data_IF_141939333332
#
_entry.id   IF_141939333332
#
_cell.length_a   1.000
_cell.length_b   1.000
_cell.length_c   1.000
_cell.angle_alpha   90.00
_cell.angle_beta   90.00
_cell.angle_gamma   90.00
#
_symmetry.space_group_name_H-M   'P 1'
#
loop_
_entity.id
_entity.type
_entity.pdbx_description
1 polymer ?
#
# COMPACT_ATOMS: atom_id res chain seq x y z
N UNK A 1 -10.12 -0.36 -36.54
CA UNK A 1 -10.07 1.18 -35.02
C UNK A 1 -10.70 1.09 -34.13
N UNK A 2 -11.68 -0.30 -33.59
CA UNK A 2 -11.95 -0.69 -32.34
C UNK A 2 -10.91 -1.73 -31.77
N UNK A 3 -9.80 -2.13 -31.61
CA UNK A 3 -9.00 -2.89 -31.00
C UNK A 3 -8.40 -1.98 -30.00
N UNK A 4 -7.76 -1.02 -31.05
CA UNK A 4 -7.24 -0.13 -29.94
C UNK A 4 -7.25 0.24 -29.30
N UNK A 5 -8.89 0.75 -28.29
CA UNK A 5 -9.76 1.58 -27.85
C UNK A 5 -9.71 0.71 -26.41
N UNK A 6 -9.85 -0.90 -26.96
CA UNK A 6 -9.99 -1.75 -25.93
C UNK A 6 -8.67 -2.04 -25.04
N UNK A 7 -7.08 -1.98 -26.16
CA UNK A 7 -6.17 -1.87 -25.57
C UNK A 7 -6.00 -0.60 -24.16
N UNK A 8 -6.42 0.31 -24.56
CA UNK A 8 -5.98 1.60 -23.65
C UNK A 8 -7.05 1.75 -22.52
N UNK A 9 -8.35 0.46 -22.82
CA UNK A 9 -9.07 0.94 -21.67
C UNK A 9 -8.52 -0.23 -20.18
N UNK A 10 -7.79 -1.62 -20.66
CA UNK A 10 -7.04 -2.49 -19.96
C UNK A 10 -5.78 -1.89 -19.52
N UNK A 11 -4.78 -1.00 -20.14
CA UNK A 11 -3.90 -0.28 -19.28
C UNK A 11 -4.55 0.76 -18.33
N UNK A 12 -5.36 1.42 -18.44
CA UNK A 12 -5.76 2.29 -17.15
C UNK A 12 -6.69 1.58 -16.31
N UNK A 13 -7.10 0.64 -16.37
CA UNK A 13 -7.67 -0.79 -15.25
C UNK A 13 -6.22 -1.52 -14.66
N UNK A 14 -5.65 -1.74 -15.09
CA UNK A 14 -4.39 -2.10 -14.80
C UNK A 14 -3.83 -1.48 -13.60
N UNK A 15 -3.55 -0.28 -14.45
CA UNK A 15 -2.91 1.40 -13.31
C UNK A 15 -3.65 1.75 -12.04
N UNK A 16 -4.90 1.46 -12.27
CA UNK A 16 -5.47 1.88 -11.10
C UNK A 16 -5.26 0.41 -10.26
N UNK A 17 -5.43 -0.11 -10.62
CA UNK A 17 -5.32 -1.38 -9.43
C UNK A 17 -4.17 -1.37 -9.05
N UNK A 18 -2.84 -0.82 -9.53
CA UNK A 18 -1.55 -0.56 -8.65
C UNK A 18 -1.50 0.27 -7.42
N UNK A 19 -2.59 1.97 -8.23
CA UNK A 19 -2.80 2.82 -7.23
C UNK A 19 -3.02 2.73 -5.85
N UNK A 20 -3.94 1.38 -6.10
CA UNK A 20 -5.54 1.32 -4.84
C UNK A 20 -4.51 0.61 -3.78
N UNK A 21 -3.22 -0.34 -4.24
CA UNK A 21 -2.17 -0.88 -3.19
C UNK A 21 -1.83 -0.78 -2.42
N UNK A 22 -0.97 0.54 -3.72
CA UNK A 22 0.38 1.42 -2.78
C UNK A 22 -0.51 2.35 -1.73
N UNK A 23 -1.48 3.10 -1.92
CA UNK A 23 -2.46 3.87 -0.99
C UNK A 23 -2.57 3.17 -0.18
N UNK A 24 -3.14 2.17 0.10
CA UNK A 24 -3.37 1.20 1.45
C UNK A 24 -2.18 0.63 2.32
N UNK A 25 -1.13 0.62 2.22
CA UNK A 25 0.33 0.66 2.58
C UNK A 25 0.46 2.13 3.38
N UNK A 26 0.50 3.22 3.00
CA UNK A 26 0.54 4.39 4.09
C UNK A 26 0.19 5.41 4.91
N UNK A 27 -0.38 4.60 5.76
CA UNK A 27 -1.19 5.52 6.42
C UNK A 27 0.17 5.44 8.01
N UNK A 28 1.03 6.48 8.26
CA UNK A 28 1.84 7.00 8.86
C UNK A 28 1.84 6.75 9.99
N UNK A 29 1.94 6.12 11.23
CA UNK A 29 1.86 5.95 12.67
C UNK A 29 3.15 6.56 13.30
N UNK A 30 2.67 5.90 14.96
CA UNK A 30 3.63 7.27 15.36
C UNK A 30 3.54 5.56 17.22
N UNK A 31 2.10 5.03 17.09
CA UNK A 31 1.96 4.21 17.96
C UNK A 31 0.99 3.43 17.51
N UNK A 32 1.07 2.25 18.48
CA UNK A 32 -0.12 1.36 17.63
C UNK A 32 -1.32 1.80 17.73
N UNK A 33 -2.03 2.91 18.27
CA UNK A 33 -3.04 3.46 18.62
C UNK A 33 -3.39 4.09 17.65
N UNK A 34 -2.49 5.15 16.78
CA UNK A 34 -2.90 5.38 15.48
C UNK A 34 -3.31 4.55 14.76
N UNK A 35 -3.67 3.26 14.36
CA UNK A 35 -4.10 2.34 13.35
C UNK A 35 -5.11 2.18 14.03
N UNK A 36 -6.35 2.58 12.65
CA UNK A 36 -7.60 2.47 12.83
C UNK A 36 -8.18 1.17 12.90
N UNK A 37 -7.46 0.00 12.60
CA UNK A 37 -7.91 -1.51 12.62
C UNK A 37 -7.32 -2.11 13.89
N UNK A 38 -8.08 -3.06 14.32
CA UNK A 38 -7.94 -3.78 15.97
C UNK A 38 -6.62 -4.80 15.53
N UNK A 39 -6.25 -5.00 14.21
CA UNK A 39 -5.41 -6.27 14.12
C UNK A 39 -4.13 -5.01 12.69
N UNK A 40 -4.06 -4.31 13.33
CA UNK A 40 -2.93 -3.51 12.50
C UNK A 40 -1.67 -2.90 13.84
N UNK A 41 -0.52 -2.89 13.42
CA UNK A 41 0.22 -2.28 14.32
C UNK A 41 1.50 -1.49 14.26
N UNK A 42 1.64 -0.62 14.62
CA UNK A 42 2.85 0.12 13.82
C UNK A 42 4.07 -0.12 13.95
N UNK A 43 4.47 -0.40 12.92
CA UNK A 43 6.05 -1.22 11.53
C UNK A 43 6.95 -0.09 12.04
N UNK A 44 7.99 -0.04 11.98
CA UNK A 44 9.39 0.59 11.73
C UNK A 44 9.69 0.13 10.38
N UNK A 45 9.76 1.27 9.72
CA UNK A 45 10.07 0.70 7.88
C UNK A 45 11.58 1.47 8.21
N UNK A 46 12.66 0.27 7.52
CA UNK A 46 13.65 0.60 6.85
C UNK A 46 13.48 1.07 5.20
N UNK A 47 14.39 2.03 5.13
CA UNK A 47 14.51 1.91 3.74
C UNK A 47 15.47 1.13 3.15
N UNK A 48 15.77 0.59 1.67
CA UNK A 48 16.58 -0.26 1.13
C UNK A 48 17.94 -0.45 1.52
N UNK A 49 18.21 1.26 1.85
CA UNK A 49 19.93 1.73 2.17
C UNK A 49 20.12 1.06 3.97
N UNK A 50 18.98 0.36 5.14
CA UNK A 50 18.78 0.70 6.14
C UNK A 50 18.61 1.69 6.78
N UNK A 51 18.38 2.70 6.74
CA UNK A 51 17.95 4.09 7.71
C UNK A 51 16.90 4.05 7.88
N UNK A 52 16.23 4.63 9.05
CA UNK A 52 15.18 5.29 8.85
C UNK A 52 14.15 5.54 8.03
N UNK A 53 13.11 5.25 7.50
CA UNK A 53 12.12 5.69 6.13
C UNK A 53 10.76 6.06 7.26
N UNK A 54 10.60 5.66 8.50
CA UNK A 54 9.24 5.90 9.25
C UNK A 54 8.86 4.98 9.75
N UNK A 55 7.54 5.23 10.00
CA UNK A 55 6.57 4.43 10.61
C UNK A 55 5.31 4.46 10.09
N UNK A 56 4.69 2.72 9.76
CA UNK A 56 3.51 2.72 9.65
C UNK A 56 2.78 1.55 10.03
N UNK A 57 1.55 1.78 9.26
CA UNK A 57 0.16 0.28 10.62
C UNK A 57 0.38 -0.31 9.31
N UNK A 58 1.06 -1.66 9.69
CA UNK A 58 1.05 -2.90 9.06
C UNK A 58 -0.11 -4.04 9.55
N UNK A 59 -1.04 -4.54 8.34
CA UNK A 59 -1.87 -5.62 9.12
C UNK A 59 -1.24 -7.18 9.64
N UNK A 60 -1.70 -7.41 10.40
CA UNK A 60 -0.63 -8.55 10.87
C UNK A 60 -1.62 -9.92 10.07
N UNK A 61 -2.66 -9.99 8.93
CA UNK A 61 -3.33 -10.52 8.07
C UNK A 61 -2.48 -11.09 7.41
N UNK A 62 -1.63 -10.29 6.69
CA UNK A 62 -0.44 -10.78 5.28
C UNK A 62 0.30 -12.23 5.81
N UNK A 63 0.20 -13.24 6.30
CA UNK A 63 0.66 -13.96 6.28
C UNK A 63 0.51 -15.44 7.13
N UNK A 64 -0.97 -15.51 6.62
CA UNK A 64 -1.81 -17.25 6.53
C UNK A 64 -2.27 -17.06 5.19
#
# INVERSE_FOLDING_TARGET
MSKIILAIFLIVLCGLIFVTVDARINNPCKTNRDCDKFNEYCETQGDENGNYAGMTCQDINLLV
#
